data_IF_690069555056
#
_entry.id   IF_690069555056
#
_cell.length_a   1.000
_cell.length_b   1.000
_cell.length_c   1.000
_cell.angle_alpha   90.00
_cell.angle_beta   90.00
_cell.angle_gamma   90.00
#
_symmetry.space_group_name_H-M   'P 1'
#
loop_
_entity.id
_entity.type
_entity.pdbx_description
1 polymer ?
#
# COMPACT_ATOMS: atom_id res chain seq x y z
N UNK A 1 18.78 12.92 -16.92
CA UNK A 1 17.98 12.35 -15.29
C UNK A 1 17.12 10.93 -15.95
N UNK A 2 17.63 9.65 -15.83
CA UNK A 2 17.18 8.62 -16.31
C UNK A 2 15.82 8.75 -15.94
N UNK A 3 14.93 8.35 -17.44
CA UNK A 3 13.68 7.98 -17.63
C UNK A 3 13.29 6.29 -17.14
N UNK A 4 13.15 6.51 -15.86
CA UNK A 4 13.04 4.87 -15.08
C UNK A 4 11.61 4.57 -15.97
N UNK A 5 11.19 3.32 -16.17
CA UNK A 5 10.06 2.69 -16.97
C UNK A 5 9.06 3.34 -15.82
N UNK A 6 7.94 3.37 -16.18
CA UNK A 6 6.56 3.72 -15.44
C UNK A 6 6.35 2.54 -14.13
N UNK A 7 7.19 1.62 -14.93
CA UNK A 7 6.92 -0.04 -13.75
C UNK A 7 7.44 -0.08 -12.30
N UNK A 8 8.84 0.74 -12.78
CA UNK A 8 10.01 0.38 -11.69
C UNK A 8 9.24 1.89 -10.89
N UNK A 9 8.77 2.87 -11.26
CA UNK A 9 8.47 4.14 -10.20
C UNK A 9 7.60 3.18 -9.47
N UNK A 10 6.29 2.61 -10.10
CA UNK A 10 5.23 2.32 -8.87
C UNK A 10 5.86 1.25 -7.70
N UNK A 11 6.94 0.54 -8.40
CA UNK A 11 7.90 -0.48 -7.55
C UNK A 11 8.37 0.39 -6.20
N UNK A 12 8.53 1.34 -6.73
CA UNK A 12 9.91 2.32 -5.94
C UNK A 12 8.68 2.90 -5.01
N UNK A 13 7.82 3.39 -5.03
CA UNK A 13 6.42 3.69 -4.59
C UNK A 13 5.56 2.54 -3.54
N UNK A 14 5.46 1.62 -3.68
CA UNK A 14 4.74 0.17 -3.11
C UNK A 14 5.74 -0.08 -1.92
N UNK A 15 7.30 -0.03 -1.85
CA UNK A 15 8.37 -0.20 -0.88
C UNK A 15 8.38 0.68 -0.01
N UNK A 16 8.11 2.13 -0.06
CA UNK A 16 7.19 3.17 0.59
C UNK A 16 6.40 2.71 1.70
N UNK A 17 5.25 1.53 1.57
CA UNK A 17 4.61 1.16 2.34
C UNK A 17 5.35 0.83 4.11
N UNK A 18 6.46 0.01 3.49
CA UNK A 18 7.08 0.03 4.68
C UNK A 18 7.13 0.80 6.00
N UNK A 19 8.27 2.19 5.45
CA UNK A 19 8.35 2.91 6.31
C UNK A 19 7.15 4.31 6.75
N UNK A 20 5.88 3.22 5.60
CA UNK A 20 4.94 4.74 6.12
C UNK A 20 4.08 4.08 6.75
N UNK A 21 4.01 2.33 6.51
CA UNK A 21 3.11 2.10 8.38
C UNK A 21 4.13 2.06 9.44
N UNK A 22 5.49 1.95 9.67
CA UNK A 22 6.00 2.54 10.72
C UNK A 22 5.37 4.12 11.45
N UNK A 23 5.88 4.87 10.51
CA UNK A 23 6.01 6.61 10.56
C UNK A 23 4.25 6.65 10.98
N UNK A 24 3.14 5.84 10.31
CA UNK A 24 2.17 5.94 10.99
C UNK A 24 1.95 5.59 12.49
N UNK A 25 2.25 4.29 12.80
CA UNK A 25 2.13 3.94 13.96
C UNK A 25 3.35 4.63 14.97
N UNK A 26 4.17 5.51 15.04
CA UNK A 26 4.78 6.24 15.59
C UNK A 26 3.63 7.79 16.00
N UNK A 27 3.60 8.10 14.79
CA UNK A 27 2.74 9.21 14.87
C UNK A 27 1.32 8.32 15.74
N UNK A 28 0.49 7.45 15.60
CA UNK A 28 -0.62 7.15 16.36
C UNK A 28 0.18 7.13 17.30
N UNK A 29 0.92 6.46 18.25
CA UNK A 29 1.19 6.16 19.22
C UNK A 29 1.57 7.63 20.06
N UNK A 30 2.25 8.83 19.03
CA UNK A 30 2.62 9.99 19.76
C UNK A 30 1.25 10.67 19.98
N UNK A 31 -0.01 10.70 19.21
CA UNK A 31 -0.87 11.11 19.48
C UNK A 31 -2.05 10.23 20.22
N UNK A 32 -1.28 9.45 21.25
CA UNK A 32 -1.94 8.47 21.74
C UNK A 32 -3.56 7.93 21.01
N UNK A 33 -3.60 7.97 19.96
CA UNK A 33 -5.12 7.22 19.41
C UNK A 33 -5.47 6.01 20.06
N UNK A 34 -6.28 6.33 20.94
CA UNK A 34 -7.35 5.46 21.86
C UNK A 34 -8.62 4.82 20.88
N UNK A 35 -8.88 5.77 20.06
CA UNK A 35 -9.99 4.94 19.37
C UNK A 35 -10.07 4.71 17.24
N UNK A 36 -11.15 4.18 17.30
CA UNK A 36 -11.06 3.43 15.92
C UNK A 36 -10.76 4.36 14.75
N UNK A 37 -11.98 5.71 15.14
CA UNK A 37 -12.49 6.75 14.09
C UNK A 37 -10.42 7.26 13.48
N UNK A 38 -9.74 8.08 14.55
CA UNK A 38 -8.28 8.63 14.28
C UNK A 38 -7.77 7.47 12.56
N UNK A 39 -7.87 6.22 13.19
CA UNK A 39 -7.01 5.20 12.97
C UNK A 39 -7.70 4.97 11.25
N UNK A 40 -9.02 4.73 11.47
CA UNK A 40 -9.50 4.85 10.03
C UNK A 40 -9.08 6.10 9.19
N UNK A 41 -9.31 6.98 9.93
CA UNK A 41 -8.77 8.38 8.99
C UNK A 41 -7.11 8.75 8.54
N UNK A 42 -6.63 8.13 9.31
CA UNK A 42 -5.33 7.83 8.97
C UNK A 42 -4.82 6.90 8.20
N UNK A 43 -5.36 5.72 7.90
CA UNK A 43 -5.13 4.91 6.67
C UNK A 43 -5.84 5.77 5.34
N UNK A 44 -6.87 5.91 5.20
CA UNK A 44 -7.57 6.99 4.45
C UNK A 44 -6.44 8.02 4.18
N UNK A 45 -5.97 8.77 4.53
CA UNK A 45 -5.47 9.69 4.29
C UNK A 45 -4.02 8.92 3.91
N UNK A 46 -3.39 7.76 4.71
CA UNK A 46 -1.87 7.55 3.78
C UNK A 46 -2.63 7.16 2.45
N UNK A 47 -3.59 6.35 2.10
CA UNK A 47 -4.04 5.85 0.50
C UNK A 47 -4.31 7.10 0.11
N UNK A 48 -4.97 8.08 0.19
CA UNK A 48 -4.86 9.63 -0.40
C UNK A 48 -3.46 10.04 -0.53
N UNK A 49 -2.65 9.90 0.48
CA UNK A 49 -1.34 10.34 -0.15
C UNK A 49 -0.99 10.16 -1.31
N UNK A 50 -0.91 8.09 -1.08
CA UNK A 50 -0.26 7.47 -2.09
C UNK A 50 -0.89 7.78 -3.45
N UNK A 51 -2.06 7.57 -3.56
CA UNK A 51 -2.36 8.66 -4.92
C UNK A 51 -2.42 9.29 -5.50
N UNK A 52 -2.62 10.76 -4.45
CA UNK A 52 -1.59 12.01 -5.01
C UNK A 52 -0.22 12.43 -5.18
N UNK A 53 0.66 10.94 -4.19
CA UNK A 53 2.38 11.11 -5.07
C UNK A 53 2.01 10.14 -5.91
N UNK A 54 1.33 9.13 -7.00
CA UNK A 54 1.72 8.78 -7.81
C UNK A 54 1.15 9.62 -9.33
N UNK A 55 -0.07 10.15 -8.91
CA UNK A 55 -0.58 11.19 -9.93
C UNK A 55 0.36 12.14 -9.86
N UNK A 56 1.38 12.67 -8.65
CA UNK A 56 2.40 13.93 -8.91
C UNK A 56 3.57 12.68 -9.99
N UNK A 57 3.90 11.77 -9.42
CA UNK A 57 5.23 11.02 -10.11
C UNK A 57 4.73 10.53 -11.63
N UNK A 58 3.45 10.40 -11.60
CA UNK A 58 3.24 10.14 -13.33
C UNK A 58 2.54 11.58 -14.07
N UNK A 59 2.86 12.57 -13.78
CA UNK A 59 2.21 13.67 -13.78
C UNK A 59 2.41 14.49 -15.44
N UNK A 60 1.46 14.54 -15.74
CA UNK A 60 1.44 15.65 -17.14
C UNK A 60 1.65 14.67 -18.62
N UNK A 61 2.86 13.58 -18.15
CA UNK A 61 2.77 12.40 -19.24
C UNK A 61 2.25 11.12 -18.60
N UNK A 62 1.09 11.20 -18.75
CA UNK A 62 0.32 9.88 -19.01
C UNK A 62 0.81 9.12 -19.87
N UNK A 63 1.58 8.18 -19.40
CA UNK A 63 2.14 7.26 -20.63
C UNK A 63 1.28 6.12 -21.47
N UNK A 64 -0.18 6.65 -21.64
CA UNK A 64 -1.23 6.56 -22.52
C UNK A 64 -1.88 7.91 -22.89
N UNK A 65 -1.10 8.97 -23.12
CA UNK A 65 -1.47 10.29 -24.04
C UNK A 65 -2.48 9.92 -24.85
N UNK A 66 -2.67 8.83 -25.89
CA UNK A 66 -3.57 8.14 -26.78
C UNK A 66 -5.06 7.99 -26.74
N UNK A 67 -5.49 8.51 -26.24
CA UNK A 67 -7.09 8.36 -26.19
C UNK A 67 -7.81 7.15 -24.95
N UNK A 68 -6.78 6.37 -24.36
CA UNK A 68 -6.94 5.61 -23.62
C UNK A 68 -7.49 5.72 -21.89
N UNK A 69 -8.61 6.48 -21.66
CA UNK A 69 -8.37 7.04 -20.42
C UNK A 69 -9.16 5.53 -19.61
N UNK A 70 -9.47 4.53 -20.01
CA UNK A 70 -9.81 3.16 -19.16
C UNK A 70 -8.49 2.88 -18.48
N UNK A 71 -7.69 2.70 -19.62
CA UNK A 71 -6.05 1.63 -19.11
C UNK A 71 -5.72 2.94 -17.72
N UNK A 72 -5.40 4.24 -17.57
CA UNK A 72 -4.69 4.68 -17.36
C UNK A 72 -5.44 4.60 -15.73
N UNK A 73 -6.92 4.27 -15.39
CA UNK A 73 -7.76 4.31 -14.19
C UNK A 73 -6.96 2.93 -13.53
N UNK A 74 -7.02 1.84 -14.54
CA UNK A 74 -6.74 0.68 -14.23
C UNK A 74 -5.20 0.41 -13.46
N UNK A 75 -4.18 0.91 -14.49
CA UNK A 75 -2.86 1.07 -14.02
C UNK A 75 -2.48 2.36 -12.37
N UNK A 76 -4.02 3.01 -12.54
CA UNK A 76 -3.13 3.15 -10.45
C UNK A 76 -4.11 2.53 -9.47
N UNK A 77 -5.16 2.13 -9.98
CA UNK A 77 -6.13 0.98 -9.18
C UNK A 77 -4.66 0.26 -8.75
N UNK A 78 -4.17 -0.57 -9.75
CA UNK A 78 -3.45 -2.02 -9.71
C UNK A 78 -2.21 -0.82 -8.58
N UNK A 79 -1.67 -0.02 -9.17
CA UNK A 79 -0.33 0.32 -8.46
C UNK A 79 -0.56 0.28 -6.59
N UNK A 80 -2.00 1.63 -6.44
CA UNK A 80 -2.54 1.52 -5.18
C UNK A 80 -2.92 0.28 -4.61
N UNK A 81 -3.28 -0.82 -5.40
CA UNK A 81 -3.55 -2.73 -5.06
C UNK A 81 -1.86 -3.11 -4.56
N UNK A 82 -0.70 -2.69 -4.92
CA UNK A 82 0.25 -2.91 -5.20
C UNK A 82 0.72 -2.31 -3.58
N UNK A 83 0.98 -1.17 -3.54
CA UNK A 83 1.27 -0.65 -2.23
C UNK A 83 0.24 -1.30 -1.10
N UNK A 84 -1.25 -1.76 -1.15
CA UNK A 84 -1.85 -2.28 -0.02
C UNK A 84 -1.70 -3.86 -0.05
N UNK A 85 -1.23 -4.61 -0.53
CA UNK A 85 -0.54 -6.14 -0.85
C UNK A 85 0.98 -5.94 0.40
N UNK A 86 1.43 -4.52 -0.18
CA UNK A 86 2.95 -4.71 1.13
C UNK A 86 3.15 -4.32 2.26
N UNK A 87 1.86 -3.27 2.20
CA UNK A 87 0.95 -3.47 3.88
C UNK A 87 0.89 -4.13 4.20
N UNK A 88 -0.24 -4.99 3.97
CA UNK A 88 -0.39 -7.03 3.84
C UNK A 88 0.39 -7.18 4.36
N UNK A 89 1.46 -6.92 3.68
CA UNK A 89 2.58 -8.65 4.07
C UNK A 89 3.33 -7.84 5.39
N UNK A 90 3.55 -6.61 6.00
CA UNK A 90 3.87 -6.49 6.81
C UNK A 90 3.11 -6.17 8.56
N UNK A 91 1.57 -6.12 7.83
CA UNK A 91 0.90 -6.93 8.57
C UNK A 91 0.64 -8.64 9.23
N UNK A 92 0.95 -8.95 8.71
CA UNK A 92 1.47 -10.72 8.50
C UNK A 92 2.48 -10.89 9.17
N UNK A 93 3.63 -10.29 8.98
CA UNK A 93 4.90 -10.21 9.40
C UNK A 93 4.54 -9.89 10.97
N UNK A 94 4.05 -9.41 11.51
CA UNK A 94 4.00 -8.21 12.54
C UNK A 94 2.97 -8.92 13.27
N UNK A 95 1.74 -9.83 13.00
CA UNK A 95 1.45 -11.12 13.28
C UNK A 95 1.64 -12.09 14.00
N UNK A 96 2.91 -12.61 13.34
CA UNK A 96 3.81 -13.65 13.24
C UNK A 96 4.96 -13.37 14.16
N UNK A 97 4.77 -12.11 14.76
CA UNK A 97 5.70 -11.75 15.96
C UNK A 97 7.40 -11.33 14.92
N UNK A 98 7.52 -11.68 13.84
CA UNK A 98 8.65 -11.59 13.10
C UNK A 98 9.38 -9.99 13.39
N UNK A 99 8.43 -9.30 13.02
CA UNK A 99 8.59 -8.01 13.23
C UNK A 99 7.96 -6.63 14.36
N UNK A 100 7.99 -5.90 15.38
CA UNK A 100 6.59 -5.49 16.05
C UNK A 100 7.28 -4.04 15.75
N UNK A 101 6.17 -3.11 15.93
CA UNK A 101 5.52 -1.96 16.08
C UNK A 101 5.55 -1.15 14.64
N UNK A 102 5.19 -1.67 14.26
CA UNK A 102 4.38 -0.92 12.08
C UNK A 102 3.09 -1.18 12.34
N UNK A 103 2.28 -1.99 12.68
CA UNK A 103 0.80 -1.82 12.96
C UNK A 103 0.36 -2.26 14.24
N UNK A 104 1.02 -1.80 15.62
CA UNK A 104 0.26 -2.30 16.54
C UNK A 104 -0.81 -1.83 16.99
N UNK A 105 -0.77 -0.44 16.69
CA UNK A 105 -2.06 0.00 17.16
C UNK A 105 -3.46 -0.38 16.38
N UNK A 106 -2.77 -0.19 14.95
CA UNK A 106 -4.10 -0.60 14.08
C UNK A 106 -4.30 -2.12 14.12
N UNK A 107 -3.87 -2.87 14.64
CA UNK A 107 -4.37 -4.37 15.10
C UNK A 107 -5.05 -4.28 16.46
N UNK A 108 -4.78 -3.24 17.32
CA UNK A 108 -5.37 -2.83 18.87
C UNK A 108 -6.84 -2.46 18.72
N UNK A 109 -7.16 -1.01 17.80
CA UNK A 109 -7.95 -0.40 17.57
C UNK A 109 -8.43 -0.13 16.61
N UNK A 110 -8.13 -0.22 15.06
CA UNK A 110 -8.45 -0.53 13.96
C UNK A 110 -9.22 -1.78 13.62
N UNK A 111 -8.62 -3.03 13.71
CA UNK A 111 -9.42 -4.30 12.97
C UNK A 111 -8.54 -5.42 14.25
N UNK A 112 -9.05 -5.70 15.33
CA UNK A 112 -8.94 -6.66 16.32
C UNK A 112 -9.13 -7.66 15.84
N UNK A 113 -10.53 -8.45 14.69
CA UNK A 113 -10.80 -9.50 14.24
C UNK A 113 -9.36 -9.89 13.09
N UNK A 114 -8.25 -9.52 12.84
CA UNK A 114 -7.06 -9.58 12.23
C UNK A 114 -5.85 -10.36 12.83
N UNK A 115 -6.01 -10.10 14.17
CA UNK A 115 -5.64 -11.00 15.14
C UNK A 115 -5.52 -12.69 14.70
N UNK A 116 -6.73 -13.46 14.45
CA UNK A 116 -7.21 -14.16 14.26
C UNK A 116 -5.95 -14.89 13.76
N UNK A 117 -5.81 -16.33 13.18
CA UNK A 117 -5.04 -17.13 12.04
C UNK A 117 -5.59 -17.06 11.02
N UNK A 118 -6.59 -17.15 10.60
CA UNK A 118 -7.41 -16.76 9.17
C UNK A 118 -6.98 -15.50 8.42
N UNK A 119 -6.97 -14.08 9.37
CA UNK A 119 -6.37 -13.14 9.51
C UNK A 119 -5.01 -13.32 8.69
N UNK A 120 -4.30 -13.63 9.85
CA UNK A 120 -2.73 -13.69 9.31
C UNK A 120 -2.34 -14.27 7.87
N UNK A 121 -3.13 -15.72 7.61
CA UNK A 121 -3.09 -16.45 6.11
C UNK A 121 -3.34 -15.16 5.22
N UNK A 122 -4.64 -14.60 5.12
CA UNK A 122 -5.44 -13.63 4.36
C UNK A 122 -4.34 -12.50 4.17
N UNK A 123 -3.95 -11.69 5.41
CA UNK A 123 -2.46 -11.25 5.41
C UNK A 123 -0.96 -11.54 4.31
N UNK A 124 -0.85 -12.67 4.11
CA UNK A 124 0.30 -13.19 3.86
C UNK A 124 -0.30 -13.65 2.24
N UNK A 125 -1.21 -13.82 1.92
CA UNK A 125 -1.84 -14.40 1.01
C UNK A 125 -2.06 -12.88 -0.60
N UNK A 126 -2.69 -11.95 0.62
CA UNK A 126 -2.68 -10.38 -0.12
C UNK A 126 -1.03 -9.64 -0.33
N UNK A 127 -0.16 -10.19 0.46
CA UNK A 127 0.93 -9.71 0.70
C UNK A 127 1.67 -10.66 -0.69
N UNK A 128 1.55 -11.64 -0.79
CA UNK A 128 3.08 -12.31 -2.15
C UNK A 128 2.11 -12.53 -3.18
N UNK A 129 0.64 -13.59 -3.28
CA UNK A 129 0.03 -13.66 -4.64
C UNK A 129 -0.74 -12.82 -5.24
N UNK A 130 -1.38 -11.53 -4.55
CA UNK A 130 -2.27 -10.68 -4.89
C UNK A 130 -0.67 -9.73 -5.63
N UNK A 131 0.47 -9.43 -4.61
CA UNK A 131 1.28 -8.50 -5.01
C UNK A 131 2.11 -8.90 -6.31
N UNK A 132 2.49 -9.88 -6.83
CA UNK A 132 2.81 -10.51 -7.66
C UNK A 132 1.92 -11.08 -9.02
N UNK A 133 0.69 -10.86 -8.91
CA UNK A 133 -0.56 -10.21 -10.03
C UNK A 133 -0.54 -9.20 -10.28
N UNK A 134 -0.40 -8.33 -9.03
CA UNK A 134 -0.64 -7.03 -9.77
C UNK A 134 0.23 -5.93 -10.46
N UNK A 135 1.53 -6.52 -10.36
CA UNK A 135 3.15 -6.81 -10.61
C UNK A 135 3.05 -7.29 -12.05
N UNK A 136 2.48 -8.24 -12.34
CA UNK A 136 3.13 -8.88 -13.64
C UNK A 136 1.72 -8.15 -14.53
N UNK A 137 0.68 -7.89 -14.04
CA UNK A 137 0.04 -6.93 -14.91
C UNK A 137 0.15 -5.40 -15.56
N UNK A 138 0.85 -4.95 -14.41
CA UNK A 138 1.49 -3.25 -14.24
C UNK A 138 2.62 -3.52 -15.65
N UNK A 139 2.84 -4.77 -15.29
CA UNK A 139 4.28 -4.97 -16.49
C UNK A 139 3.84 -4.77 -17.42
N UNK A 140 3.00 -6.07 -17.99
CA UNK A 140 1.90 -6.00 -19.32
C UNK A 140 1.61 -5.14 -19.76
N UNK A 141 0.81 -3.94 -19.33
CA UNK A 141 0.40 -2.65 -19.04
C UNK A 141 1.44 -1.70 -19.57
N UNK A 142 2.39 -2.03 -19.41
CA UNK A 142 3.89 -1.17 -19.61
C UNK A 142 4.48 -1.36 -20.83
N UNK A 143 4.15 -2.54 -21.39
CA UNK A 143 5.29 -3.19 -22.56
C UNK A 143 4.26 -2.79 -23.63
#
# INVERSE_FOLDING_TARGET
>A
MSSFSSATKVFGVSLLAVPTTYAFNVVAQLLKWDSAVPVCLGVAAVLAGVAVLLFWATGRKAPLADGRRREQIWFYALAISAFTSVASLTMGLELDGIISGFVNVYLKVGEPYLRCSHGALASYWHGTAMYAMHLMMLAALTW
#
